data_IF_569458364468
#
_entry.id   IF_569458364468
#
_cell.length_a   1.000
_cell.length_b   1.000
_cell.length_c   1.000
_cell.angle_alpha   90.00
_cell.angle_beta   90.00
_cell.angle_gamma   90.00
#
_symmetry.space_group_name_H-M   'P 1'
#
loop_
_entity.id
_entity.type
_entity.pdbx_description
1 polymer ?
#
# COMPACT_ATOMS: atom_id res chain seq x y z
N UNK A 1 16.08 10.60 20.68
CA UNK A 1 15.63 11.65 20.00
C UNK A 1 15.38 11.95 18.55
N UNK A 2 17.06 11.74 17.87
CA UNK A 2 17.32 12.26 16.92
C UNK A 2 16.01 10.86 15.90
N UNK A 3 16.09 9.48 16.88
CA UNK A 3 16.13 8.48 16.42
C UNK A 3 14.20 7.99 15.83
N UNK A 4 14.03 8.78 17.46
CA UNK A 4 12.55 9.04 17.12
C UNK A 4 11.82 9.26 16.32
N UNK A 5 12.34 11.06 16.36
CA UNK A 5 11.75 11.62 15.45
C UNK A 5 11.96 11.15 14.47
N UNK A 6 13.15 10.82 13.31
CA UNK A 6 13.13 10.12 12.31
C UNK A 6 11.84 8.81 11.79
N UNK A 7 11.42 8.24 12.96
CA UNK A 7 10.82 6.80 12.62
C UNK A 7 9.48 7.85 12.95
N UNK A 8 8.93 8.66 13.33
CA UNK A 8 7.63 9.35 13.17
C UNK A 8 7.74 9.91 12.10
N UNK A 9 8.62 10.16 11.40
CA UNK A 9 8.55 11.04 10.13
C UNK A 9 8.55 10.15 9.27
N UNK A 10 9.05 8.98 8.92
CA UNK A 10 9.06 7.74 8.23
C UNK A 10 7.17 7.07 8.47
N UNK A 11 6.71 7.27 9.47
CA UNK A 11 5.25 6.36 9.77
C UNK A 11 4.50 7.26 9.20
N UNK A 12 4.57 9.01 9.83
CA UNK A 12 3.65 9.82 8.70
C UNK A 12 3.40 9.84 7.14
N UNK A 13 5.13 9.96 6.50
CA UNK A 13 4.69 9.18 5.31
C UNK A 13 4.14 8.44 4.13
N UNK A 14 4.28 7.22 5.01
CA UNK A 14 3.70 5.86 4.90
C UNK A 14 1.94 6.20 5.43
N UNK A 15 1.85 6.61 6.08
CA UNK A 15 0.43 6.77 6.32
C UNK A 15 -0.30 7.83 5.54
N UNK A 16 0.93 9.29 4.92
CA UNK A 16 0.77 10.33 3.64
C UNK A 16 -0.11 8.90 2.86
N UNK A 17 1.05 8.29 2.25
CA UNK A 17 0.61 7.29 1.36
C UNK A 17 -0.45 6.47 1.10
N UNK A 18 -0.63 6.06 2.25
CA UNK A 18 -2.17 4.92 2.58
C UNK A 18 -3.15 5.57 2.20
N UNK A 19 -3.24 6.88 2.60
CA UNK A 19 -4.39 8.14 2.65
C UNK A 19 -4.67 8.07 1.02
N UNK A 20 -3.48 8.49 0.37
CA UNK A 20 -3.82 8.77 -0.83
C UNK A 20 -4.01 7.78 -1.76
N UNK A 21 -3.46 6.33 -1.15
CA UNK A 21 -4.45 5.51 -1.98
C UNK A 21 -5.49 5.06 -1.56
N UNK A 22 -6.04 5.08 -0.16
CA UNK A 22 -7.61 5.03 -0.24
C UNK A 22 -8.78 6.09 -0.51
N UNK A 23 -7.76 7.24 -0.96
CA UNK A 23 -8.68 8.08 -1.79
C UNK A 23 -8.91 7.84 -3.48
N UNK A 24 -7.78 7.45 -3.81
CA UNK A 24 -7.96 6.80 -5.45
C UNK A 24 -8.36 5.44 -5.17
N UNK A 25 -8.86 4.75 -4.40
CA UNK A 25 -9.66 3.48 -4.47
C UNK A 25 -11.39 3.50 -3.73
N UNK A 26 -11.08 4.52 -2.92
CA UNK A 26 -13.06 4.75 -3.03
C UNK A 26 -13.26 6.28 -4.28
N UNK A 27 -12.22 7.08 -4.78
CA UNK A 27 -13.13 7.56 -6.13
C UNK A 27 -12.86 6.90 -7.51
N UNK A 28 -12.12 5.29 -7.52
CA UNK A 28 -12.60 4.18 -8.32
C UNK A 28 -14.39 4.43 -8.97
N UNK A 29 -14.94 4.34 -8.39
CA UNK A 29 -16.12 3.89 -8.45
C UNK A 29 -16.42 1.67 -8.47
N UNK A 30 -15.92 1.45 -7.39
CA UNK A 30 -15.02 0.61 -7.23
C UNK A 30 -16.51 -0.74 -7.06
N UNK A 31 -17.56 -0.50 -6.49
CA UNK A 31 -19.01 -0.84 -6.00
C UNK A 31 -19.47 -1.60 -7.34
N UNK A 32 -19.02 -0.94 -8.63
CA UNK A 32 -19.99 -1.28 -9.71
C UNK A 32 -19.26 -2.77 -10.41
N UNK A 33 -18.56 -3.54 -9.67
CA UNK A 33 -17.79 -4.72 -10.90
C UNK A 33 -17.47 -6.13 -9.81
N UNK A 34 -18.80 -6.65 -9.74
CA UNK A 34 -19.10 -8.03 -8.60
C UNK A 34 -17.69 -9.03 -8.87
N UNK A 35 -17.20 -9.08 -9.92
CA UNK A 35 -16.06 -9.79 -10.22
C UNK A 35 -14.77 -9.16 -9.46
N UNK A 36 -14.25 -8.41 -8.93
CA UNK A 36 -13.05 -8.17 -8.74
C UNK A 36 -13.38 -8.12 -7.00
N UNK A 37 -14.22 -8.84 -6.23
CA UNK A 37 -14.81 -8.71 -4.88
C UNK A 37 -13.37 -8.69 -3.95
N UNK A 38 -12.66 -9.71 -4.49
CA UNK A 38 -11.81 -10.48 -3.35
C UNK A 38 -10.70 -9.21 -3.43
N UNK A 39 -10.20 -9.12 -4.75
CA UNK A 39 -9.21 -7.82 -4.87
C UNK A 39 -9.64 -6.65 -3.98
N UNK A 40 -11.11 -6.16 -3.93
CA UNK A 40 -11.17 -4.99 -3.55
C UNK A 40 -11.09 -5.21 -1.84
N UNK A 41 -11.37 -6.15 -1.38
CA UNK A 41 -11.60 -6.53 0.06
C UNK A 41 -9.80 -6.73 0.32
N UNK A 42 -8.87 -7.31 -0.44
CA UNK A 42 -7.70 -7.22 0.23
C UNK A 42 -7.11 -6.07 0.66
N UNK A 43 -7.04 -5.13 -0.85
CA UNK A 43 -7.10 -3.82 -1.05
C UNK A 43 -7.38 -3.11 0.02
N UNK A 44 -8.66 -3.00 0.76
CA UNK A 44 -9.52 -1.95 2.01
C UNK A 44 -8.80 -2.45 2.81
N UNK A 45 -8.64 -3.94 3.02
CA UNK A 45 -8.09 -4.50 4.49
C UNK A 45 -6.86 -4.12 4.37
N UNK A 46 -5.70 -3.97 3.49
CA UNK A 46 -4.80 -3.26 3.65
C UNK A 46 -4.67 -2.28 3.72
N UNK A 47 -5.16 -1.15 3.14
CA UNK A 47 -5.84 0.15 3.55
C UNK A 47 -5.90 0.57 4.84
N UNK A 48 -6.66 0.19 5.54
CA UNK A 48 -7.43 0.18 6.75
C UNK A 48 -6.67 -0.61 7.69
N UNK A 49 -6.24 -1.67 7.56
CA UNK A 49 -4.90 -2.39 8.87
C UNK A 49 -3.68 -1.27 8.69
N UNK A 50 -3.13 -0.61 7.87
CA UNK A 50 -2.18 0.11 8.06
C UNK A 50 -2.32 1.28 8.26
N UNK A 51 -3.77 2.10 8.27
CA UNK A 51 -3.97 3.41 8.87
C UNK A 51 -4.04 3.02 10.11
N UNK A 52 -4.93 1.95 11.02
CA UNK A 52 -5.05 1.65 12.51
C UNK A 52 -3.54 1.53 12.76
N UNK A 53 -2.80 0.38 12.62
CA UNK A 53 -1.62 0.14 12.91
C UNK A 53 -0.59 1.44 13.01
N UNK A 54 -0.75 2.20 11.78
CA UNK A 54 0.19 3.59 12.33
C UNK A 54 0.10 4.11 13.07
N UNK A 55 -1.15 4.63 13.11
CA UNK A 55 -1.48 5.52 14.60
C UNK A 55 -1.66 5.03 15.71
N UNK A 56 -1.74 3.58 15.82
CA UNK A 56 -1.70 2.73 16.96
C UNK A 56 -0.20 3.02 17.23
N UNK A 57 0.78 2.84 16.83
CA UNK A 57 1.90 3.11 16.90
C UNK A 57 2.76 4.33 17.27
N UNK A 58 2.03 5.52 16.40
CA UNK A 58 2.67 7.00 16.71
C UNK A 58 1.91 7.16 17.93
N UNK A 59 0.93 6.88 18.26
CA UNK A 59 0.09 7.50 19.83
C UNK A 59 1.16 6.75 20.61
N UNK A 60 1.80 4.98 20.91
CA UNK A 60 2.23 4.25 21.42
C UNK A 60 3.74 4.37 21.68
N UNK A 61 4.46 5.50 20.62
CA UNK A 61 5.74 6.53 21.20
C UNK A 61 5.35 7.56 21.30
N UNK A 62 4.27 8.05 21.78
CA UNK A 62 4.42 9.51 22.42
C UNK A 62 3.48 8.96 24.04
N UNK A 63 3.27 7.94 24.15
CA UNK A 63 2.87 7.58 25.51
C UNK A 63 3.89 7.41 26.22
N UNK A 64 4.17 7.57 27.65
CA UNK A 64 5.64 7.01 28.41
C UNK A 64 5.94 5.87 28.75
N UNK A 65 4.11 4.94 28.59
CA UNK A 65 4.54 3.39 28.59
C UNK A 65 4.86 3.11 26.96
N UNK A 66 6.10 3.10 26.74
CA UNK A 66 6.79 2.59 25.57
C UNK A 66 6.28 1.29 25.02
N UNK A 67 5.52 1.27 23.63
CA UNK A 67 5.49 -0.33 23.40
C UNK A 67 7.13 -1.19 23.19
N UNK A 68 7.04 -2.55 23.91
CA UNK A 68 8.47 -3.05 23.75
C UNK A 68 8.71 -3.19 22.26
N UNK A 69 10.18 -2.33 22.06
CA UNK A 69 10.85 -2.69 20.87
C UNK A 69 10.55 -3.93 19.44
N UNK A 70 10.15 -4.93 20.12
CA UNK A 70 10.32 -6.43 19.33
C UNK A 70 8.51 -6.39 19.08
N UNK A 71 7.37 -5.71 19.94
CA UNK A 71 6.36 -5.77 19.45
C UNK A 71 5.98 -4.59 18.43
N UNK A 72 6.76 -3.68 18.76
CA UNK A 72 6.49 -3.05 17.52
C UNK A 72 7.57 -2.78 16.27
N UNK A 73 8.69 -3.60 16.35
CA UNK A 73 8.87 -3.75 15.45
C UNK A 73 8.21 -5.16 14.43
N UNK A 74 7.42 -6.11 14.85
CA UNK A 74 6.66 -6.67 14.38
C UNK A 74 5.40 -6.44 13.95
N UNK A 75 4.81 -5.34 14.36
CA UNK A 75 3.68 -4.56 13.52
C UNK A 75 4.28 -3.75 12.28
N UNK A 76 5.63 -3.36 12.56
CA UNK A 76 6.05 -2.92 11.62
C UNK A 76 6.37 -3.41 9.86
N UNK A 77 6.86 -4.89 10.62
CA UNK A 77 7.53 -6.01 9.68
C UNK A 77 5.94 -6.43 8.98
N UNK A 78 5.06 -7.43 9.66
CA UNK A 78 4.07 -7.90 9.57
C UNK A 78 2.80 -6.22 8.31
N UNK A 79 3.28 -5.12 8.51
CA UNK A 79 2.50 -3.94 8.00
C UNK A 79 3.76 -4.16 6.41
N UNK A 80 4.70 -3.97 6.54
CA UNK A 80 5.58 -3.76 5.08
C UNK A 80 5.02 -5.23 4.50
N UNK A 81 5.16 -6.21 4.91
CA UNK A 81 5.12 -7.56 3.98
C UNK A 81 3.52 -7.45 3.80
N UNK A 82 2.50 -7.01 4.26
CA UNK A 82 1.30 -6.82 3.91
C UNK A 82 1.23 -5.86 2.54
N UNK A 83 1.61 -4.90 2.73
CA UNK A 83 1.72 -3.86 1.92
C UNK A 83 2.65 -3.69 0.27
N UNK A 84 3.74 -4.84 0.81
CA UNK A 84 4.75 -5.16 0.33
C UNK A 84 3.69 -6.13 -1.28
N UNK A 85 3.22 -7.27 -0.51
CA UNK A 85 2.41 -8.00 -1.00
C UNK A 85 1.17 -7.57 -1.88
N UNK A 86 0.67 -6.44 -1.11
CA UNK A 86 -0.44 -6.05 -2.12
C UNK A 86 -0.25 -5.43 -3.18
N UNK A 87 0.55 -4.39 -2.97
CA UNK A 87 1.40 -3.48 -3.97
C UNK A 87 1.81 -4.42 -5.16
N UNK A 88 2.80 -5.65 -5.02
CA UNK A 88 3.00 -6.54 -5.75
C UNK A 88 1.94 -7.04 -6.43
N UNK A 89 0.46 -7.64 -5.85
CA UNK A 89 -0.44 -8.12 -6.14
C UNK A 89 -1.32 -7.32 -7.40
N UNK A 90 -1.29 -6.19 -7.28
CA UNK A 90 -2.01 -4.87 -7.98
C UNK A 90 -0.91 -4.66 -9.17
N UNK A 91 0.04 -4.82 -9.30
CA UNK A 91 0.63 -4.26 -10.10
C UNK A 91 1.00 -5.43 -11.12
N UNK A 92 1.01 -6.52 -10.95
CA UNK A 92 1.37 -8.00 -11.61
C UNK A 92 -0.15 -7.77 -12.27
N UNK A 93 -1.29 -7.92 -11.31
CA UNK A 93 -2.87 -8.03 -11.82
C UNK A 93 -2.87 -6.77 -13.03
N UNK A 94 -2.39 -5.65 -13.47
CA UNK A 94 -2.66 -4.82 -14.29
C UNK A 94 -1.38 -5.39 -15.38
N UNK A 95 -0.63 -5.23 -15.27
CA UNK A 95 0.56 -5.85 -16.10
C UNK A 95 -0.13 -6.97 -17.04
N UNK A 96 -0.50 -7.87 -16.37
CA UNK A 96 -1.57 -9.46 -17.13
C UNK A 96 -2.74 -8.63 -18.18
N UNK A 97 -3.26 -8.00 -17.25
CA UNK A 97 -4.61 -7.44 -18.25
C UNK A 97 -4.10 -6.69 -19.48
N UNK A 98 -2.98 -5.67 -19.38
CA UNK A 98 -2.47 -4.49 -20.40
C UNK A 98 -2.00 -6.01 -21.42
N UNK A 99 -1.45 -7.01 -20.71
CA UNK A 99 -0.93 -8.34 -21.96
C UNK A 99 -2.05 -8.25 -22.92
N UNK A 100 -3.14 -8.97 -22.27
CA UNK A 100 -3.72 -9.36 -22.63
C UNK A 100 -4.85 -8.47 -23.68
N UNK A 101 -4.99 -7.52 -23.34
CA UNK A 101 -5.48 -6.25 -24.11
C UNK A 101 -4.71 -6.06 -25.19
N UNK A 102 -3.25 -5.81 -25.52
CA UNK A 102 -2.87 -5.73 -26.11
C UNK A 102 -2.39 -7.18 -27.54
N UNK A 103 -2.48 -8.27 -26.88
CA UNK A 103 -2.74 -9.26 -27.65
C UNK A 103 -4.07 -9.46 -28.35
N UNK A 104 -5.20 -9.16 -28.03
CA UNK A 104 -6.58 -9.38 -28.14
C UNK A 104 -6.30 -7.48 -29.62
N UNK A 105 -5.94 -6.48 -29.23
CA UNK A 105 -5.86 -5.57 -30.17
C UNK A 105 -5.18 -5.65 -31.30
N UNK A 106 -4.13 -6.72 -31.48
CA UNK A 106 -3.34 -7.11 -32.56
C UNK A 106 -3.84 -8.03 -33.41
N UNK A 107 -5.06 -8.61 -32.87
CA UNK A 107 -5.90 -9.66 -33.77
C UNK A 107 -7.43 -9.02 -34.25
N UNK A 108 -7.95 -7.45 -33.50
CA UNK A 108 -9.03 -6.91 -34.22
C UNK A 108 -8.43 -5.60 -34.74
N UNK A 109 -8.17 -5.27 -35.97
CA UNK A 109 -7.93 -3.53 -36.21
C UNK A 109 -9.22 -2.81 -36.22
N UNK A 110 -9.88 -2.50 -35.27
CA UNK A 110 -11.09 -1.62 -35.27
C UNK A 110 -12.05 -1.23 -34.06
N UNK A 111 -11.46 -1.77 -32.96
CA UNK A 111 -12.36 -2.31 -31.54
C UNK A 111 -11.59 -0.74 -30.60
N UNK A 112 -11.01 0.10 -30.99
CA UNK A 112 -10.70 1.31 -29.99
C UNK A 112 -11.19 1.99 -29.18
N UNK A 113 -12.13 2.02 -29.01
CA UNK A 113 -13.43 2.71 -28.30
C UNK A 113 -14.38 2.03 -27.39
N UNK A 114 -13.56 1.68 -26.42
CA UNK A 114 -14.31 1.43 -24.83
C UNK A 114 -13.38 1.64 -24.05
N UNK A 115 -13.64 3.18 -23.65
CA UNK A 115 -12.67 4.05 -22.81
C UNK A 115 -13.52 4.05 -21.60
N UNK A 116 -13.91 3.35 -20.83
CA UNK A 116 -13.72 3.43 -18.93
C UNK A 116 -12.55 2.32 -18.43
N UNK A 117 -11.94 1.72 -19.33
CA UNK A 117 -10.66 0.48 -18.40
C UNK A 117 -9.85 0.85 -18.40
N UNK A 118 -9.06 2.29 -19.22
CA UNK A 118 -8.08 2.98 -19.07
C UNK A 118 -7.31 4.51 -17.72
N UNK A 119 -8.46 4.42 -17.65
CA UNK A 119 -8.43 5.23 -16.07
C UNK A 119 -8.55 4.82 -14.81
N UNK A 120 -9.19 3.23 -15.14
CA UNK A 120 -9.55 2.63 -13.98
C UNK A 120 -7.49 1.70 -13.56
N UNK A 121 -7.47 1.57 -14.77
CA UNK A 121 -6.18 0.79 -14.95
C UNK A 121 -4.74 1.34 -14.01
N UNK A 122 -5.02 2.91 -14.32
CA UNK A 122 -4.40 3.59 -13.80
C UNK A 122 -4.40 3.82 -12.58
N UNK A 123 -5.56 3.87 -11.74
CA UNK A 123 -5.79 4.06 -10.62
C UNK A 123 -5.43 2.78 -9.50
N UNK A 124 -5.50 1.54 -10.15
CA UNK A 124 -5.26 0.50 -9.36
C UNK A 124 -3.57 0.35 -9.56
N UNK A 125 -2.66 0.39 -10.49
CA UNK A 125 -1.50 1.09 -10.98
C UNK A 125 -0.75 2.18 -9.98
N UNK A 126 -1.89 2.94 -9.41
CA UNK A 126 -1.45 4.35 -8.29
C UNK A 126 -1.18 3.66 -7.10
N UNK A 127 -2.16 2.95 -6.70
CA UNK A 127 -2.58 2.17 -5.56
C UNK A 127 -1.72 1.21 -5.52
N UNK A 128 -1.26 0.58 -6.21
CA UNK A 128 0.18 -0.57 -5.70
C UNK A 128 1.06 0.27 -5.94
N UNK A 129 1.78 1.13 -6.68
CA UNK A 129 2.95 2.42 -6.75
C UNK A 129 3.11 2.45 -4.73
N UNK A 130 1.99 2.99 -5.02
CA UNK A 130 1.79 4.30 -3.35
C UNK A 130 1.80 2.96 -2.04
N UNK A 131 0.80 1.90 -1.95
CA UNK A 131 1.46 0.68 -1.51
C UNK A 131 2.94 -0.11 -1.29
N UNK A 132 3.23 -0.12 -2.55
CA UNK A 132 5.01 -0.39 -2.47
C UNK A 132 5.51 0.64 -1.78
N UNK A 133 5.46 1.92 -1.96
CA UNK A 133 6.29 2.87 -1.57
C UNK A 133 5.94 2.81 0.20
N UNK A 134 4.98 3.08 0.43
CA UNK A 134 4.96 2.61 1.83
C UNK A 134 5.28 1.66 2.75
N UNK A 135 5.63 0.34 1.88
CA UNK A 135 5.82 -0.89 2.54
C UNK A 135 7.18 -0.82 2.53
N UNK A 136 7.90 -0.05 1.65
CA UNK A 136 9.81 0.21 1.84
C UNK A 136 9.80 0.90 2.56
N UNK A 137 9.03 1.95 3.34
CA UNK A 137 9.30 3.10 4.39
C UNK A 137 9.04 2.51 5.41
N UNK A 138 7.70 1.25 5.70
CA UNK A 138 7.62 0.74 6.69
C UNK A 138 8.85 -0.02 7.52
N UNK A 139 9.45 -0.93 6.33
CA UNK A 139 10.35 -1.70 6.13
C UNK A 139 11.81 -0.99 6.75
N UNK A 140 12.21 0.04 6.04
CA UNK A 140 13.06 1.06 6.37
C UNK A 140 12.77 1.51 7.90
N UNK A 141 11.91 1.59 8.20
CA UNK A 141 11.71 2.11 9.89
C UNK A 141 11.36 0.89 10.72
N UNK A 142 11.28 -0.36 10.28
CA UNK A 142 11.83 -1.17 11.34
C UNK A 142 12.99 -1.43 11.21
N UNK A 143 14.06 -1.55 10.15
CA UNK A 143 15.06 -1.75 10.55
C UNK A 143 15.78 -0.44 11.16
N UNK A 144 16.03 0.57 11.36
CA UNK A 144 16.03 1.67 12.10
C UNK A 144 15.52 1.25 13.25
N UNK A 145 14.41 0.81 14.22
CA UNK A 145 14.45 0.70 15.55
C UNK A 145 15.29 -0.72 15.78
N UNK A 146 14.71 -1.74 15.06
CA UNK A 146 15.68 -3.13 15.20
C UNK A 146 17.27 -3.63 15.24
N UNK A 147 17.69 -2.07 14.89
CA UNK A 147 18.98 -2.75 14.90
C UNK A 147 19.53 -1.09 15.51
N UNK A 148 20.41 -1.96 16.57
CA UNK A 148 21.10 -1.30 17.79
C UNK A 148 22.44 -0.66 17.33
N UNK A 149 22.29 0.25 17.28
CA UNK A 149 23.63 1.34 16.96
C UNK A 149 24.67 1.24 18.25
N UNK A 150 25.41 0.17 17.60
CA UNK A 150 26.95 0.10 18.11
C UNK A 150 27.61 1.32 18.19
N UNK A 151 26.99 2.17 19.25
CA UNK A 151 27.85 3.55 20.29
C UNK A 151 28.46 2.81 21.26
#
# INVERSE_FOLDING_TARGET
MYRNNLSIIFKLFSLGAVIIAAVFWTNADVESRPKYKDEQTLIGGAIWSQTVISLGLIISSEVDDHLHPIVHGYFLLAGSILLVATGVSLIITEYKKMRIFQQSAANEPGAAEATPSRAYDRAYLTIGALCLSAGILTFIDFIIIITPTVT
#
